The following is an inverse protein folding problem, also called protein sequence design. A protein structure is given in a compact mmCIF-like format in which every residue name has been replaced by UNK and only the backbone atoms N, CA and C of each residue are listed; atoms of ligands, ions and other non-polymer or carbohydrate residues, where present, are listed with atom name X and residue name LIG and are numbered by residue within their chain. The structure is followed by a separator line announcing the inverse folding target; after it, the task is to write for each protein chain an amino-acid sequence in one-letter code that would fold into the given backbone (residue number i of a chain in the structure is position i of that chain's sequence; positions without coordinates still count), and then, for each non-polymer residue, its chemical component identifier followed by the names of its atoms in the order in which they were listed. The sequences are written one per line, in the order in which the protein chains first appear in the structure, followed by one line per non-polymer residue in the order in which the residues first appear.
data_IF_388460795665
#
_entry.id   IF_388460795665
#
_cell.length_a   1.000
_cell.length_b   1.000
_cell.length_c   1.000
_cell.angle_alpha   90.00
_cell.angle_beta   90.00
_cell.angle_gamma   90.00
#
_symmetry.space_group_name_H-M   'P 1'
#
loop_
_entity.id
_entity.type
_entity.pdbx_description
1 polymer ?
#
# COMPACT_ATOMS: atom_id res chain seq x y z
N UNK A 1 -3.37 30.74 7.46
CA UNK A 1 -2.45 30.53 5.73
C UNK A 1 -3.54 28.62 5.44
N UNK A 2 -3.48 28.56 4.21
CA UNK A 2 -4.30 28.07 3.45
C UNK A 2 -2.32 26.96 2.88
N UNK A 3 -2.67 25.96 3.63
CA UNK A 3 -1.42 25.08 3.40
C UNK A 3 -1.68 24.44 1.89
N UNK A 4 -0.73 24.69 1.36
CA UNK A 4 -0.29 24.11 -0.16
C UNK A 4 -0.88 23.00 -0.27
N UNK A 5 -1.55 22.46 -1.70
CA UNK A 5 -2.07 21.17 -1.83
C UNK A 5 -0.60 20.26 -2.56
N UNK A 6 -0.39 19.22 -1.67
CA UNK A 6 0.30 18.22 -2.13
C UNK A 6 0.41 17.64 -3.37
N UNK A 7 1.04 18.17 -4.17
CA UNK A 7 1.15 17.07 -5.60
C UNK A 7 0.73 15.84 -5.66
N UNK A 8 -0.42 15.63 -6.28
CA UNK A 8 -0.89 14.19 -6.69
C UNK A 8 0.37 12.73 -7.01
N UNK A 9 1.13 13.65 -7.97
CA UNK A 9 2.07 13.08 -8.76
C UNK A 9 3.28 12.71 -7.22
N UNK A 10 3.72 13.63 -6.91
CA UNK A 10 4.74 13.32 -5.79
C UNK A 10 4.04 12.42 -4.55
N UNK A 11 3.05 12.24 -4.16
CA UNK A 11 2.04 11.37 -3.89
C UNK A 11 2.17 9.67 -4.01
N UNK A 12 2.15 10.03 -5.19
CA UNK A 12 2.12 8.43 -5.95
C UNK A 12 3.46 8.62 -6.57
N UNK A 13 4.14 9.07 -6.61
CA UNK A 13 5.51 8.51 -6.76
C UNK A 13 5.80 7.43 -5.32
N UNK A 14 5.87 8.79 -3.97
CA UNK A 14 6.44 8.03 -2.72
C UNK A 14 5.62 6.81 -2.52
N UNK A 15 4.56 6.42 -3.09
CA UNK A 15 3.87 4.94 -2.97
C UNK A 15 4.46 4.45 -3.72
N UNK A 16 5.01 4.45 -4.74
CA UNK A 16 5.47 3.33 -5.40
C UNK A 16 7.11 3.42 -5.54
N UNK A 17 7.32 4.46 -4.73
CA UNK A 17 9.12 4.03 -4.11
C UNK A 17 8.89 2.90 -2.94
N UNK A 18 8.00 3.17 -1.87
CA UNK A 18 7.68 2.42 -0.72
C UNK A 18 7.54 1.12 -0.96
N UNK A 19 6.56 0.69 -2.14
CA UNK A 19 6.15 -0.11 -2.49
C UNK A 19 7.10 -1.23 -3.13
N UNK A 20 8.34 -0.66 -3.86
CA UNK A 20 9.66 -0.91 -4.63
C UNK A 20 10.15 -1.52 -3.34
N UNK A 21 10.42 -0.78 -2.42
CA UNK A 21 11.02 -1.03 -1.07
C UNK A 21 10.65 -2.09 -0.44
N UNK A 22 9.54 -2.66 -0.65
CA UNK A 22 9.36 -3.63 -0.02
C UNK A 22 9.06 -4.73 -0.46
N UNK A 23 9.19 -4.66 -1.45
CA UNK A 23 9.21 -5.94 -3.01
C UNK A 23 10.58 -6.49 -2.52
N UNK A 24 11.70 -5.36 -2.72
CA UNK A 24 12.57 -5.61 -3.05
C UNK A 24 13.33 -6.55 -1.55
N UNK A 25 12.41 -6.01 -0.71
CA UNK A 25 12.65 -6.77 0.85
C UNK A 25 12.58 -8.06 0.54
N UNK A 26 11.24 -8.42 1.02
CA UNK A 26 10.73 -9.59 -0.02
C UNK A 26 11.62 -10.40 -1.34
N UNK A 27 11.53 -9.89 -1.86
CA UNK A 27 12.40 -10.80 -3.29
C UNK A 27 13.71 -11.05 -2.36
N UNK A 28 14.73 -9.98 -1.72
CA UNK A 28 15.85 -10.40 -1.06
C UNK A 28 15.76 -12.14 0.03
N UNK A 29 14.39 -11.58 1.23
CA UNK A 29 14.20 -12.09 2.03
C UNK A 29 14.07 -13.84 1.39
N UNK A 30 13.35 -13.81 0.25
CA UNK A 30 12.89 -15.27 -0.31
C UNK A 30 14.16 -15.81 -1.12
N UNK A 31 14.96 -14.89 -1.72
CA UNK A 31 16.51 -15.79 -2.24
C UNK A 31 17.14 -16.07 -1.16
N UNK A 32 17.16 -15.77 0.29
CA UNK A 32 17.70 -16.35 1.20
C UNK A 32 17.27 -17.52 1.68
N UNK A 33 16.54 -17.14 1.78
CA UNK A 33 15.75 -18.72 2.29
C UNK A 33 16.27 -19.79 1.47
N UNK A 34 15.89 -19.36 0.47
CA UNK A 34 16.04 -20.61 -0.95
C UNK A 34 17.51 -21.32 -0.82
N UNK A 35 18.04 -20.28 -0.94
CA UNK A 35 19.70 -20.44 -0.48
C UNK A 35 19.99 -21.38 0.62
N UNK A 36 19.08 -21.00 1.89
CA UNK A 36 19.35 -21.53 3.17
C UNK A 36 19.11 -23.57 2.84
N UNK A 37 17.70 -23.41 2.20
CA UNK A 37 16.80 -24.74 2.07
C UNK A 37 17.81 -25.51 0.96
N UNK A 38 18.06 -25.13 -0.16
CA UNK A 38 18.84 -25.55 -1.02
C UNK A 38 20.19 -26.09 -0.66
N UNK A 39 21.01 -25.60 0.11
CA UNK A 39 22.46 -25.27 0.62
C UNK A 39 22.44 -26.86 1.58
N UNK A 40 21.40 -26.93 2.64
CA UNK A 40 20.66 -28.12 3.30
C UNK A 40 20.67 -29.28 2.34
N UNK A 41 20.30 -29.03 1.21
CA UNK A 41 20.03 -30.51 0.79
C UNK A 41 21.44 -31.04 -0.06
N UNK A 42 22.22 -29.37 -0.49
CA UNK A 42 23.29 -30.43 -0.95
C UNK A 42 24.26 -30.82 -0.31
N UNK A 43 24.71 -30.62 0.60
CA UNK A 43 25.68 -30.74 1.95
C UNK A 43 25.09 -31.72 2.86
N UNK A 44 24.01 -31.96 3.37
CA UNK A 44 23.35 -32.70 4.24
C UNK A 44 23.28 -33.98 3.40
N UNK A 45 23.42 -34.86 3.91
CA UNK A 45 23.16 -36.66 3.34
C UNK A 45 21.58 -36.77 2.89
N UNK A 46 20.77 -37.87 2.44
CA UNK A 46 19.73 -37.80 1.96
C UNK A 46 18.64 -38.06 3.16
N UNK A 47 19.05 -37.70 4.37
CA UNK A 47 18.50 -38.35 5.67
C UNK A 47 17.85 -36.60 5.92
N UNK A 48 18.57 -35.98 5.35
CA UNK A 48 17.92 -34.14 6.29
C UNK A 48 16.99 -33.75 4.97
N UNK A 49 16.21 -33.51 5.24
CA UNK A 49 15.17 -32.97 4.83
C UNK A 49 14.77 -31.49 4.70
N UNK A 50 14.65 -30.37 4.02
CA UNK A 50 14.37 -29.33 4.59
C UNK A 50 13.30 -29.24 5.58
N UNK A 51 13.56 -28.37 6.47
CA UNK A 51 12.19 -27.88 7.37
C UNK A 51 10.96 -27.16 7.15
N UNK A 52 9.79 -28.76 7.50
CA UNK A 52 8.46 -28.27 7.11
C UNK A 52 8.37 -26.28 7.17
N UNK A 53 8.69 -26.24 8.28
CA UNK A 53 8.31 -24.38 8.58
C UNK A 53 9.18 -23.82 7.29
N UNK A 54 10.35 -24.07 7.27
CA UNK A 54 11.22 -22.92 6.43
C UNK A 54 10.12 -23.21 5.03
N UNK A 55 10.10 -24.34 4.52
CA UNK A 55 8.90 -24.61 3.36
C UNK A 55 7.83 -23.74 3.05
N UNK A 56 7.15 -23.71 4.27
CA UNK A 56 5.80 -23.64 4.42
C UNK A 56 6.15 -21.92 4.49
N UNK A 57 7.25 -21.20 5.34
CA UNK A 57 7.41 -19.99 5.28
C UNK A 57 7.94 -19.28 3.55
N UNK A 58 8.76 -20.00 3.05
CA UNK A 58 9.07 -19.87 1.86
C UNK A 58 7.62 -19.15 0.86
N UNK A 59 6.41 -20.43 1.15
CA UNK A 59 5.25 -20.21 0.43
C UNK A 59 4.78 -18.91 0.61
N UNK A 60 4.28 -19.05 2.16
CA UNK A 60 3.60 -17.51 2.58
C UNK A 60 4.65 -16.43 2.09
N UNK A 61 5.73 -16.21 1.81
CA UNK A 61 6.48 -15.75 1.48
C UNK A 61 6.31 -14.91 0.38
N UNK A 62 6.41 -15.99 -0.98
CA UNK A 62 6.24 -15.90 -1.85
C UNK A 62 4.47 -15.27 -2.42
N UNK A 63 3.62 -16.03 -1.36
CA UNK A 63 2.13 -15.47 -1.75
C UNK A 63 2.12 -14.02 -1.48
N UNK A 64 2.38 -13.59 -0.37
CA UNK A 64 2.74 -12.06 0.00
C UNK A 64 3.55 -11.31 -1.39
N UNK A 65 4.62 -11.95 -1.99
CA UNK A 65 5.10 -11.45 -3.19
C UNK A 65 3.86 -11.10 -3.74
N UNK A 66 3.45 -11.82 -4.43
CA UNK A 66 2.38 -11.59 -5.11
C UNK A 66 0.84 -10.54 -5.15
N UNK A 67 0.83 -10.89 -3.92
CA UNK A 67 0.03 -9.65 -3.33
C UNK A 67 0.55 -8.50 -3.61
N UNK A 68 2.11 -7.64 -3.71
CA UNK A 68 2.52 -7.13 -3.40
C UNK A 68 2.77 -6.28 -4.90
N UNK A 69 3.03 -7.57 -5.38
CA UNK A 69 3.07 -6.90 -7.18
C UNK A 69 1.95 -6.42 -7.96
N UNK A 70 0.86 -7.38 -7.29
CA UNK A 70 -0.63 -6.88 -7.85
C UNK A 70 -0.74 -5.46 -7.25
N UNK A 71 -0.74 -5.20 -5.86
CA UNK A 71 -0.69 -3.82 -5.41
C UNK A 71 -0.27 -2.91 -6.63
N UNK A 72 1.29 -2.99 -6.97
CA UNK A 72 2.12 -2.25 -7.56
C UNK A 72 1.27 -1.91 -9.01
N UNK A 73 1.09 -2.94 -9.14
CA UNK A 73 0.06 -2.53 -11.10
C UNK A 73 -1.13 -2.05 -10.58
N UNK A 74 -2.08 -1.64 -9.78
CA UNK A 74 -2.53 -0.92 -8.74
C UNK A 74 -2.33 0.52 -8.70
N UNK A 75 -1.37 0.81 -8.47
CA UNK A 75 -0.37 1.61 -8.13
C UNK A 75 0.19 2.15 -9.44
N UNK A 76 0.36 2.10 -10.38
CA UNK A 76 0.24 1.97 -11.69
C UNK A 76 -0.30 2.12 -12.73
N UNK A 77 -1.82 1.68 -12.57
CA UNK A 77 -2.43 2.05 -13.37
C UNK A 77 -3.00 3.53 -13.03
N UNK A 78 -3.04 4.12 -11.73
CA UNK A 78 -3.60 5.72 -10.91
C UNK A 78 -2.38 6.69 -12.02
N UNK A 79 -3.75 7.64 -12.35
CA UNK A 79 -3.55 8.78 -13.36
C UNK A 79 -3.24 9.92 -12.67
N UNK A 80 -2.02 10.74 -12.37
CA UNK A 80 -1.74 11.54 -11.45
C UNK A 80 -2.36 12.64 -11.30
N UNK A 81 -2.13 12.65 -13.05
CA UNK A 81 -2.79 14.22 -13.96
C UNK A 81 -3.93 14.27 -14.17
N UNK A 82 -4.69 13.25 -13.93
CA UNK A 82 -6.47 13.45 -13.62
C UNK A 82 -6.75 13.68 -12.78
N UNK A 83 -7.54 15.19 -12.50
CA UNK A 83 -8.08 15.83 -11.42
C UNK A 83 -9.54 14.58 -11.11
N UNK A 84 -10.20 14.79 -10.20
CA UNK A 84 -10.47 14.17 -9.51
C UNK A 84 -11.40 15.19 -8.39
N UNK A 85 -13.20 14.87 -8.28
CA UNK A 85 -13.69 15.90 -7.34
C UNK A 85 -14.89 14.33 -6.56
N UNK A 86 -14.42 13.65 -6.72
CA UNK A 86 -15.46 12.79 -6.38
C UNK A 86 -14.41 11.71 -5.59
N UNK A 87 -14.49 10.89 -4.79
CA UNK A 87 -14.12 9.55 -3.96
C UNK A 87 -13.92 8.87 -4.79
N UNK A 88 -13.15 7.93 -4.94
CA UNK A 88 -12.38 6.71 -6.27
C UNK A 88 -10.96 6.35 -6.13
N UNK A 89 -11.38 5.96 -6.73
CA UNK A 89 -9.27 5.31 -6.98
C UNK A 89 -8.75 6.59 -7.63
N UNK A 90 -7.48 6.95 -7.12
CA UNK A 90 -6.62 7.54 -7.30
C UNK A 90 -7.00 8.96 -6.67
N UNK A 91 -8.03 9.40 -6.25
CA UNK A 91 -8.48 10.01 -5.46
C UNK A 91 -7.30 10.72 -3.83
N UNK A 92 -6.94 11.75 -3.39
CA UNK A 92 -6.44 12.40 -2.47
C UNK A 92 -7.34 12.88 -2.22
N UNK A 93 -7.93 12.27 -0.34
CA UNK A 93 -9.24 12.84 0.23
C UNK A 93 -8.57 13.55 1.29
N UNK A 94 -8.67 14.77 1.43
CA UNK A 94 -8.19 16.01 2.83
C UNK A 94 -9.29 16.09 3.45
N UNK A 95 -9.18 15.60 4.78
CA UNK A 95 -10.12 15.78 6.00
C UNK A 95 -9.49 16.45 6.99
N UNK A 96 -10.74 16.65 7.92
CA UNK A 96 -10.39 17.51 8.92
C UNK A 96 -9.49 16.89 10.40
N UNK A 97 -9.50 15.52 9.41
CA UNK A 97 -8.38 14.74 10.62
C UNK A 97 -7.24 13.90 10.25
N UNK A 98 -7.43 13.60 9.24
CA UNK A 98 -6.13 12.94 8.39
C UNK A 98 -6.35 13.22 6.16
N UNK A 99 -5.33 13.05 5.74
CA UNK A 99 -5.48 13.00 4.52
C UNK A 99 -5.19 11.60 3.78
N UNK A 100 -5.77 10.93 3.05
CA UNK A 100 -5.98 9.67 2.04
C UNK A 100 -5.72 9.84 0.83
N UNK A 101 -4.92 8.82 0.25
CA UNK A 101 -4.82 8.62 -0.81
C UNK A 101 -5.88 6.98 -1.26
N UNK A 102 -6.73 6.89 -2.30
CA UNK A 102 -7.34 6.05 -2.18
C UNK A 102 -6.41 5.19 -3.64
N UNK A 103 -5.70 4.04 -3.41
CA UNK A 103 -4.87 3.88 -3.73
C UNK A 103 -4.28 2.02 -3.20
N UNK A 104 -3.66 1.69 -2.86
CA UNK A 104 -3.64 0.20 -1.99
C UNK A 104 -3.09 0.30 -0.26
N UNK A 105 -2.95 -0.69 0.47
CA UNK A 105 -2.98 -0.68 1.48
C UNK A 105 -1.51 -0.24 1.96
N UNK A 106 -1.09 1.33 2.38
CA UNK A 106 0.51 1.95 2.18
C UNK A 106 0.35 1.91 3.26
N UNK A 107 -0.35 2.04 4.70
CA UNK A 107 -0.81 2.85 6.42
C UNK A 107 0.29 4.17 5.68
N UNK A 108 1.14 4.59 6.41
CA UNK A 108 1.61 6.38 6.38
C UNK A 108 2.93 6.32 5.43
N UNK A 109 2.79 7.61 4.44
CA UNK A 109 3.67 7.73 3.21
C UNK A 109 3.88 9.25 3.83
N UNK A 110 4.76 9.97 3.89
CA UNK A 110 5.86 11.17 4.15
C UNK A 110 5.99 11.58 2.97
N UNK A 111 5.34 13.05 3.08
CA UNK A 111 5.68 14.16 1.42
C UNK A 111 5.38 15.22 2.44
N UNK A 112 7.02 15.71 2.00
CA UNK A 112 7.34 17.55 2.47
C UNK A 112 6.74 17.52 3.87
N UNK A 113 7.05 16.50 4.50
CA UNK A 113 6.48 16.51 6.06
C UNK A 113 5.09 16.28 6.41
N UNK A 114 4.33 16.27 5.58
CA UNK A 114 3.25 15.78 5.86
C UNK A 114 2.50 14.18 5.53
N UNK A 115 1.87 13.55 6.71
CA UNK A 115 1.54 12.55 5.74
C UNK A 115 0.46 11.96 5.22
N UNK A 116 -0.15 11.05 4.12
CA UNK A 116 -0.89 10.56 3.91
C UNK A 116 -1.28 8.81 3.63
N UNK A 117 -2.13 8.69 4.14
CA UNK A 117 -2.91 7.13 4.62
C UNK A 117 -2.90 6.71 3.15
N UNK A 118 -2.39 6.02 2.46
CA UNK A 118 -2.88 4.89 1.30
C UNK A 118 -3.95 4.06 2.13
N UNK A 119 -5.09 3.95 0.94
CA UNK A 119 -6.33 2.68 1.51
C UNK A 119 -6.62 2.41 0.03
N UNK A 120 -6.68 1.13 0.31
CA UNK A 120 -7.54 0.24 -0.80
C UNK A 120 -8.64 0.30 -0.67
N UNK A 121 -9.35 0.42 -2.02
CA UNK A 121 -11.04 0.16 -2.17
C UNK A 121 -11.84 -0.83 -1.88
N UNK A 122 -10.98 -2.35 -0.53
CA UNK A 122 -11.18 -3.15 -0.03
C UNK A 122 -11.13 -2.61 1.45
N UNK A 123 -11.00 -1.79 1.79
CA UNK A 123 -10.97 -1.26 3.44
C UNK A 123 -12.41 -0.81 3.44
N UNK A 124 -12.83 -1.54 4.84
CA UNK A 124 -14.14 -0.86 5.27
C UNK A 124 -14.40 0.44 5.38
N UNK A 125 -13.23 2.20 5.48
CA UNK A 125 -13.33 2.80 5.56
C UNK A 125 -13.45 3.54 4.19
N UNK A 126 -12.90 2.99 3.30
CA UNK A 126 -13.33 3.32 2.11
C UNK A 126 -14.86 3.34 1.59
N UNK A 127 -15.30 2.42 2.23
CA UNK A 127 -16.92 1.67 1.73
C UNK A 127 -17.73 2.99 2.29
N UNK A 128 -17.20 3.83 3.31
CA UNK A 128 -18.27 4.89 3.86
C UNK A 128 -17.70 6.56 3.33
N UNK A 129 -16.70 6.37 2.56
CA UNK A 129 -16.11 7.62 1.98
C UNK A 129 -16.53 7.85 0.32
N UNK A 130 -16.85 6.36 -0.27
CA UNK A 130 -16.60 6.07 -1.85
C UNK A 130 -17.84 6.86 -2.20
N UNK A 131 -17.34 7.67 -3.27
CA UNK A 131 -18.76 8.73 -3.92
C UNK A 131 -18.72 9.80 -3.71
N UNK A 132 -18.27 10.04 -2.35
CA UNK A 132 -18.55 11.44 -1.55
C UNK A 132 -17.40 12.33 -2.45
N UNK A 133 -18.10 14.04 -2.13
CA UNK A 133 -17.37 14.89 -2.42
C UNK A 133 -16.91 15.91 -1.47
N UNK A 134 -16.24 17.06 -1.60
CA UNK A 134 -15.65 18.08 -0.56
C UNK A 134 -17.09 18.54 0.04
N UNK A 135 -16.98 18.71 1.05
CA UNK A 135 -18.04 19.46 1.64
C UNK A 135 -19.03 18.25 2.05
N UNK A 136 -19.14 17.38 1.84
CA UNK A 136 -19.56 15.80 2.50
C UNK A 136 -18.86 15.41 3.78
N UNK A 137 -19.46 14.61 4.63
CA UNK A 137 -18.72 14.06 5.99
C UNK A 137 -19.25 12.16 6.05
N UNK A 138 -18.40 12.09 6.59
CA UNK A 138 -18.49 10.44 6.79
C UNK A 138 -18.35 10.14 7.97
N UNK A 139 -18.59 8.86 8.88
CA UNK A 139 -18.21 8.40 9.86
C UNK A 139 -17.58 7.11 10.08
N UNK A 140 -16.45 7.07 10.70
CA UNK A 140 -15.64 6.24 10.59
C UNK A 140 -15.14 5.59 12.27
N UNK A 141 -15.34 4.30 12.85
CA UNK A 141 -14.34 4.04 14.20
C UNK A 141 -15.11 5.19 14.98
N UNK A 142 -16.50 5.81 15.12
CA UNK A 142 -17.06 6.78 16.21
C UNK A 142 -16.24 8.20 15.82
N UNK A 143 -15.55 8.26 14.95
CA UNK A 143 -15.11 9.17 14.64
C UNK A 143 -15.56 10.13 13.17
N UNK A 144 -15.79 11.54 13.73
CA UNK A 144 -16.33 12.03 12.04
C UNK A 144 -15.42 13.19 11.08
N UNK A 145 -15.59 12.54 10.00
CA UNK A 145 -14.51 12.90 8.94
C UNK A 145 -15.15 13.96 8.10
N UNK A 146 -14.94 15.34 7.63
CA UNK A 146 -15.67 15.95 7.25
C UNK A 146 -14.33 16.27 5.91
N UNK A 147 -14.51 16.11 4.58
CA UNK A 147 -14.21 16.40 3.38
C UNK A 147 -13.92 17.47 3.12
N UNK A 148 -13.00 17.93 3.34
CA UNK A 148 -12.78 19.50 2.52
C UNK A 148 -11.99 19.64 1.43
N UNK A 149 -11.20 18.58 0.56
CA UNK A 149 -10.90 18.99 -0.48
C UNK A 149 -10.93 17.45 -1.14
N UNK A 150 -11.09 17.51 -2.25
CA UNK A 150 -10.63 15.68 -3.43
C UNK A 150 -10.67 16.23 -4.17
N UNK A 151 -9.40 15.88 -4.70
CA UNK A 151 -8.48 16.07 -6.55
C UNK A 151 -7.78 15.12 -6.32
#
# INVERSE_FOLDING_TARGET
MIALRLSKAKILQACVQKQERTIEDFERGIAELKTQLYSQEEIESQEHRPSPERRELLLRMEHELGFLNYEMAVLRQIEAEKPLDVVDLGAVVVTNQRTFFISTSLERVEIEGRTVIGISQKAPIYQVMKGKRAGESFDYGGVRFAILEVY
#
